data_IF_382686379738
#
_entry.id   IF_382686379738
#
_cell.length_a   1.000
_cell.length_b   1.000
_cell.length_c   1.000
_cell.angle_alpha   90.00
_cell.angle_beta   90.00
_cell.angle_gamma   90.00
#
_symmetry.space_group_name_H-M   'P 1'
#
loop_
_entity.id
_entity.type
_entity.pdbx_description
1 polymer ?
#
# COMPACT_ATOMS: atom_id res chain seq x y z
N UNK A 1 6.53 -27.22 16.06
CA UNK A 1 5.63 -26.31 16.18
C UNK A 1 6.06 -24.42 16.73
N UNK A 2 6.21 -24.25 16.12
CA UNK A 2 6.45 -22.54 16.17
C UNK A 2 5.73 -21.91 16.90
N UNK A 3 6.74 -21.36 18.30
CA UNK A 3 5.99 -20.42 18.91
C UNK A 3 5.95 -19.13 18.61
N UNK A 4 4.92 -19.01 17.99
CA UNK A 4 4.83 -17.58 17.61
C UNK A 4 4.20 -16.69 18.93
N UNK A 5 5.10 -16.13 19.79
CA UNK A 5 4.82 -15.74 20.91
C UNK A 5 4.46 -14.37 20.37
N UNK A 6 3.46 -14.10 20.28
CA UNK A 6 2.71 -12.58 19.79
C UNK A 6 2.65 -11.34 21.24
N UNK A 7 4.18 -11.31 21.96
CA UNK A 7 3.20 -10.58 22.63
C UNK A 7 3.39 -9.21 22.46
N UNK A 8 3.02 -7.93 22.31
CA UNK A 8 3.32 -6.14 21.97
C UNK A 8 3.29 -6.00 20.16
N UNK A 9 3.05 -6.59 19.78
CA UNK A 9 3.02 -6.76 18.08
C UNK A 9 1.89 -5.73 17.60
N UNK A 10 1.64 -5.19 16.78
CA UNK A 10 0.60 -3.96 16.17
C UNK A 10 -0.49 -5.15 15.65
N UNK A 11 -1.28 -4.63 15.60
CA UNK A 11 -2.95 -5.68 14.86
C UNK A 11 -2.69 -5.98 13.72
N UNK A 12 -2.04 -5.39 12.86
CA UNK A 12 -2.07 -5.92 11.46
C UNK A 12 -0.68 -6.33 11.22
N UNK A 13 0.17 -6.40 11.65
CA UNK A 13 1.16 -7.58 11.75
C UNK A 13 1.08 -8.78 12.30
N UNK A 14 0.23 -8.36 13.48
CA UNK A 14 -0.56 -10.01 13.55
C UNK A 14 -1.52 -10.97 13.26
N UNK A 15 -2.09 -9.78 12.23
CA UNK A 15 -3.15 -10.24 11.13
C UNK A 15 -2.11 -10.77 9.60
N UNK A 16 -1.09 -10.41 9.38
CA UNK A 16 -0.36 -10.78 8.38
C UNK A 16 0.66 -12.14 8.65
N UNK A 17 0.97 -12.29 10.00
CA UNK A 17 1.72 -13.36 10.73
C UNK A 17 1.00 -14.54 10.57
N UNK A 18 -0.40 -14.30 10.99
CA UNK A 18 -1.79 -15.23 11.13
C UNK A 18 -2.26 -15.53 9.53
N UNK A 19 -2.07 -15.23 8.22
CA UNK A 19 -2.58 -15.47 7.08
C UNK A 19 -1.39 -16.06 6.47
N UNK A 20 0.21 -15.57 6.78
CA UNK A 20 1.64 -16.72 6.28
C UNK A 20 1.23 -17.89 7.02
N UNK A 21 0.93 -18.05 8.68
CA UNK A 21 0.91 -19.31 8.93
C UNK A 21 0.01 -20.02 8.69
N UNK A 22 -1.24 -19.83 7.74
CA UNK A 22 -2.28 -20.11 7.71
C UNK A 22 -2.16 -20.73 5.80
N UNK A 23 -1.24 -20.10 5.15
CA UNK A 23 -0.38 -20.95 3.97
C UNK A 23 0.84 -21.64 4.02
N UNK A 24 1.60 -21.43 5.09
CA UNK A 24 2.21 -22.42 5.59
C UNK A 24 1.70 -23.84 5.48
N UNK A 25 0.90 -24.20 6.34
CA UNK A 25 -0.56 -24.79 7.05
C UNK A 25 -0.85 -25.75 5.48
N UNK A 26 -0.83 -25.16 4.47
CA UNK A 26 -1.15 -25.33 2.83
C UNK A 26 -2.60 -25.18 2.90
N UNK A 27 -3.07 -24.28 3.87
CA UNK A 27 -4.65 -23.63 3.63
C UNK A 27 -4.39 -22.82 2.02
N UNK A 28 -5.76 -23.66 0.88
CA UNK A 28 -5.80 -22.79 0.03
C UNK A 28 -6.56 -21.99 -0.41
N UNK A 29 -7.66 -21.78 0.44
CA UNK A 29 -9.23 -21.45 0.20
C UNK A 29 -8.69 -19.56 0.52
N UNK A 30 -9.49 -18.47 -0.06
CA UNK A 30 -9.55 -17.42 0.01
C UNK A 30 -9.45 -17.04 1.64
N UNK A 31 -8.78 -15.97 1.79
CA UNK A 31 -8.53 -15.21 3.24
C UNK A 31 -9.10 -13.93 3.01
N UNK A 32 -10.30 -13.36 4.03
CA UNK A 32 -10.65 -11.86 3.49
C UNK A 32 -10.41 -10.93 4.94
N UNK A 33 -9.75 -9.96 4.71
CA UNK A 33 -9.18 -9.41 6.10
C UNK A 33 -10.24 -8.24 5.99
N UNK A 34 -11.17 -8.14 7.45
CA UNK A 34 -12.03 -7.20 7.12
C UNK A 34 -11.39 -6.24 8.30
N UNK A 35 -10.99 -4.35 7.64
CA UNK A 35 -10.30 -3.77 8.15
C UNK A 35 -10.17 -2.31 7.89
N UNK A 36 -10.33 -1.56 8.33
CA UNK A 36 -10.60 0.02 7.71
C UNK A 36 -8.97 1.22 7.80
N UNK A 37 -8.35 -0.08 8.49
CA UNK A 37 -6.86 0.85 8.23
C UNK A 37 -5.86 0.84 7.07
N UNK A 38 -5.42 2.12 6.93
CA UNK A 38 -4.77 2.04 5.55
C UNK A 38 -3.68 1.10 5.57
N UNK A 39 -3.06 1.33 6.01
CA UNK A 39 -1.04 0.36 6.69
C UNK A 39 -1.92 -0.79 6.45
N UNK A 40 -2.96 -1.71 6.68
CA UNK A 40 -3.45 -2.93 6.55
C UNK A 40 -3.86 -2.87 4.52
N UNK A 41 -4.16 -2.16 4.11
CA UNK A 41 -4.59 -2.23 2.85
C UNK A 41 -3.05 -2.13 1.66
N UNK A 42 -1.94 -1.33 2.21
CA UNK A 42 -0.79 -0.89 1.85
C UNK A 42 -0.41 -2.42 1.61
N UNK A 43 -0.10 -2.70 3.20
CA UNK A 43 0.49 -4.07 3.29
C UNK A 43 -0.44 -5.46 2.71
N UNK A 44 -1.52 -5.64 2.92
CA UNK A 44 -2.40 -6.42 1.92
C UNK A 44 -1.88 -6.78 0.21
N UNK A 45 -1.81 -5.35 -0.39
CA UNK A 45 -1.36 -5.41 -1.85
C UNK A 45 0.24 -6.03 -2.00
N UNK A 46 0.61 -5.88 -1.12
CA UNK A 46 2.34 -6.15 -1.13
C UNK A 46 2.52 -7.67 -0.86
N UNK A 47 1.60 -8.03 0.28
CA UNK A 47 2.01 -9.32 0.78
C UNK A 47 1.20 -10.26 -0.14
N UNK A 48 0.26 -9.88 -0.97
CA UNK A 48 -0.61 -10.75 -1.67
C UNK A 48 -0.05 -10.99 -3.48
N UNK A 49 1.14 -10.12 -3.59
CA UNK A 49 2.47 -10.37 -4.22
C UNK A 49 3.50 -12.02 -3.81
N UNK A 50 3.76 -11.43 -2.63
CA UNK A 50 4.50 -12.71 -2.47
C UNK A 50 4.22 -14.04 -1.81
N UNK A 51 3.15 -14.04 -1.01
CA UNK A 51 2.64 -15.13 -0.84
C UNK A 51 1.50 -16.02 -2.20
N UNK A 52 1.62 -17.29 -2.00
CA UNK A 52 0.91 -17.66 -3.30
C UNK A 52 -1.09 -17.95 -2.31
N UNK A 53 -1.75 -17.42 -3.16
CA UNK A 53 -3.48 -17.78 -2.66
C UNK A 53 -4.02 -16.41 -2.66
N UNK A 54 -5.27 -16.58 -2.81
CA UNK A 54 -6.50 -15.51 -2.90
C UNK A 54 -6.59 -14.41 -1.57
N UNK A 55 -5.76 -13.88 -1.42
CA UNK A 55 -5.88 -12.51 -0.62
C UNK A 55 -7.09 -11.55 -0.32
N UNK A 56 -7.77 -11.03 0.19
CA UNK A 56 -8.76 -10.11 -0.19
C UNK A 56 -9.30 -9.22 0.98
N UNK A 57 -9.49 -7.86 0.50
CA UNK A 57 -9.62 -7.01 1.57
C UNK A 57 -11.32 -6.64 1.60
N UNK A 58 -12.16 -6.88 2.62
CA UNK A 58 -13.37 -6.04 2.91
C UNK A 58 -13.39 -4.66 2.97
N UNK A 59 -13.86 -4.08 1.95
CA UNK A 59 -14.24 -2.70 2.17
C UNK A 59 -15.70 -2.06 2.06
N UNK A 60 -16.42 -2.06 2.84
CA UNK A 60 -17.73 -1.77 3.05
C UNK A 60 -18.71 -3.23 2.56
N UNK A 61 -18.95 -2.95 1.64
CA UNK A 61 -19.93 -3.94 1.47
C UNK A 61 -19.63 -5.15 -0.10
N UNK A 62 -18.31 -4.52 -0.33
CA UNK A 62 -17.83 -5.05 -1.29
C UNK A 62 -16.38 -5.80 -0.88
N UNK A 63 -15.99 -6.66 -1.57
CA UNK A 63 -14.52 -7.71 -1.11
C UNK A 63 -13.66 -7.45 -2.67
N UNK A 64 -12.29 -6.87 -1.95
CA UNK A 64 -11.54 -6.59 -3.20
C UNK A 64 -10.63 -7.57 -3.09
N UNK A 65 -9.90 -7.63 -4.35
CA UNK A 65 -9.20 -8.74 -4.72
C UNK A 65 -7.32 -8.20 -4.69
N UNK A 66 -6.61 -8.40 -3.57
CA UNK A 66 -5.50 -7.73 -3.42
C UNK A 66 -4.06 -7.98 -4.39
N UNK A 67 -4.53 -8.81 -4.98
CA UNK A 67 -3.25 -9.24 -6.51
C UNK A 67 -2.98 -8.88 -7.67
N UNK A 68 -4.43 -7.84 -7.66
CA UNK A 68 -4.87 -6.86 -8.75
C UNK A 68 -4.66 -5.32 -8.40
N UNK A 69 -4.06 -5.37 -6.84
CA UNK A 69 -4.48 -3.41 -6.42
C UNK A 69 -3.52 -3.09 -6.58
N UNK A 70 -1.86 -3.58 -7.37
CA UNK A 70 -0.90 -3.15 -7.32
C UNK A 70 -0.15 -3.65 -8.87
N UNK A 71 0.64 -2.79 -9.88
CA UNK A 71 1.46 -3.41 -11.04
C UNK A 71 2.98 -4.10 -9.45
N UNK A 72 3.78 -4.73 -10.48
CA UNK A 72 4.64 -5.03 -9.50
C UNK A 72 6.01 -4.09 -9.55
N UNK A 73 5.55 -2.59 -10.45
CA UNK A 73 6.77 -1.48 -9.99
C UNK A 73 6.19 -0.85 -8.85
N UNK A 74 4.69 -0.80 -8.56
CA UNK A 74 3.88 0.17 -7.94
C UNK A 74 4.28 -0.96 -6.58
N UNK A 75 4.48 -1.93 -6.36
CA UNK A 75 4.74 -2.94 -4.97
C UNK A 75 6.09 -2.34 -4.45
N UNK A 76 6.76 -2.48 -5.30
CA UNK A 76 8.32 -1.88 -5.22
C UNK A 76 8.09 -0.46 -4.71
N UNK A 77 7.50 0.11 -4.87
CA UNK A 77 7.46 2.14 -4.38
C UNK A 77 6.38 2.27 -3.05
N UNK A 78 5.35 1.60 -3.08
CA UNK A 78 4.12 1.77 -2.62
C UNK A 78 4.55 1.91 -0.88
N UNK A 79 5.70 0.76 -0.28
CA UNK A 79 5.45 1.27 1.32
C UNK A 79 6.70 2.45 1.69
N UNK A 80 7.72 2.72 0.90
CA UNK A 80 8.16 3.62 0.49
C UNK A 80 7.11 5.31 0.48
N UNK A 81 6.37 5.17 -0.44
CA UNK A 81 5.72 6.03 -0.93
C UNK A 81 4.17 6.46 0.44
N UNK A 82 3.67 5.57 1.06
CA UNK A 82 3.01 5.27 1.83
C UNK A 82 3.89 5.95 3.92
N UNK A 83 5.03 5.57 4.12
CA UNK A 83 6.02 5.98 4.87
C UNK A 83 6.32 7.58 4.78
N UNK A 84 6.71 7.65 3.58
CA UNK A 84 7.29 9.39 3.35
C UNK A 84 5.60 10.09 3.02
N UNK A 85 4.38 9.56 2.71
CA UNK A 85 3.21 10.35 3.04
C UNK A 85 2.51 10.52 3.82
N UNK A 86 2.80 10.03 4.80
CA UNK A 86 2.09 9.41 6.00
C UNK A 86 1.33 7.98 6.42
N UNK A 87 2.33 7.25 7.26
CA UNK A 87 1.33 6.36 8.21
C UNK A 87 0.89 7.31 8.80
N UNK A 88 -0.24 6.44 9.63
CA UNK A 88 -1.51 7.52 10.36
C UNK A 88 -0.61 8.02 11.67
N UNK A 89 0.14 7.87 11.81
CA UNK A 89 0.98 8.29 13.52
C UNK A 89 2.04 9.36 13.06
N UNK A 90 2.75 9.72 11.63
CA UNK A 90 3.31 10.49 11.56
C UNK A 90 2.94 11.87 10.57
N UNK A 91 2.03 12.17 11.04
CA UNK A 91 1.70 13.73 10.83
C UNK A 91 2.25 14.87 11.37
N UNK A 92 3.54 14.72 10.64
CA UNK A 92 4.39 15.76 10.36
C UNK A 92 3.97 16.76 9.17
N UNK A 93 2.81 16.39 8.31
CA UNK A 93 2.20 16.92 7.17
C UNK A 93 0.72 17.40 7.39
N UNK A 94 1.07 18.07 8.57
CA UNK A 94 -0.98 18.39 8.82
C UNK A 94 -0.65 19.96 7.74
N UNK A 95 -1.41 19.51 6.98
CA UNK A 95 -1.84 20.86 5.81
C UNK A 95 -1.51 20.80 4.35
N UNK A 96 -0.62 19.68 3.86
CA UNK A 96 -0.76 19.36 2.64
C UNK A 96 -1.23 18.13 2.45
N UNK A 97 -2.32 18.01 1.41
CA UNK A 97 -2.63 16.94 0.80
C UNK A 97 -1.93 16.14 -0.20
N UNK A 98 -2.13 14.50 -0.36
CA UNK A 98 -1.40 13.95 -1.67
C UNK A 98 -1.34 14.75 -3.21
N UNK A 99 -2.66 15.47 -3.48
CA UNK A 99 -2.13 16.16 -4.60
C UNK A 99 -0.79 17.56 -4.74
N UNK A 100 -0.31 17.74 -3.53
CA UNK A 100 1.04 18.51 -3.63
C UNK A 100 2.02 17.91 -4.06
N UNK A 101 2.30 16.58 -3.88
CA UNK A 101 3.93 15.55 -4.17
C UNK A 101 3.46 15.90 -5.96
N UNK A 102 2.47 15.76 -6.84
CA UNK A 102 2.21 15.50 -8.09
C UNK A 102 2.87 16.70 -9.00
N UNK A 103 2.71 17.81 -8.14
CA UNK A 103 3.07 18.91 -9.06
C UNK A 103 4.58 19.57 -8.51
N UNK A 104 5.45 18.73 -8.32
CA UNK A 104 6.76 18.98 -8.85
C UNK A 104 8.39 18.06 -9.60
N UNK A 105 7.54 17.64 -10.68
CA UNK A 105 8.33 17.07 -11.15
C UNK A 105 8.00 18.29 -12.70
N UNK A 106 7.90 19.51 -13.27
CA UNK A 106 8.43 20.22 -14.17
C UNK A 106 9.71 20.20 -14.09
N UNK A 107 10.92 19.90 -14.47
CA UNK A 107 12.22 20.83 -15.18
C UNK A 107 11.81 21.52 -15.21
N UNK A 108 13.46 22.88 -14.82
CA UNK A 108 12.98 23.76 -15.29
C UNK A 108 13.40 24.76 -16.97
N UNK A 109 14.00 23.07 -17.90
CA UNK A 109 13.96 23.47 -19.34
C UNK A 109 13.03 23.51 -20.30
N UNK A 110 11.69 23.76 -19.88
CA UNK A 110 10.93 23.33 -21.17
C UNK A 110 10.20 24.72 -20.86
N UNK A 111 10.53 26.23 -21.33
CA UNK A 111 10.24 27.48 -21.38
C UNK A 111 9.95 26.77 -23.17
N UNK A 112 8.52 27.23 -23.53
CA UNK A 112 8.13 27.74 -25.13
C UNK A 112 8.73 28.80 -25.40
N UNK A 113 10.10 28.92 -26.23
CA UNK A 113 10.53 29.98 -27.29
C UNK A 113 9.45 30.50 -27.39
N UNK A 114 8.78 32.38 -27.12
CA UNK A 114 8.51 32.73 -27.91
C UNK A 114 8.86 33.06 -29.44
N UNK A 115 8.21 33.22 -30.84
CA UNK A 115 8.61 33.88 -31.93
C UNK A 115 8.33 35.49 -31.34
N UNK A 116 9.47 36.18 -31.69
CA UNK A 116 8.99 37.32 -32.19
C UNK A 116 8.25 37.95 -33.26
N UNK A 117 7.58 37.87 -33.60
CA UNK A 117 6.63 38.64 -34.84
C UNK A 117 5.35 39.57 -34.82
N UNK A 118 6.01 41.06 -35.01
CA UNK A 118 5.20 41.96 -35.30
C UNK A 118 4.76 41.85 -36.47
N UNK A 119 3.48 42.83 -37.05
CA UNK A 119 3.66 43.68 -37.60
C UNK A 119 3.71 45.15 -37.39
#
# INVERSE_FOLDING_TARGET
MEDYSIEQSEADTILFTVHAGLRQSGYSGPVVIDAADTDVYVAASVISQLLPGMLCLKRNKETVLCHGMLTEEMAQCVVQLHCFTGCDANSGFYGKGKSSVEKRRVAPWLMPVTPSGRP
#
